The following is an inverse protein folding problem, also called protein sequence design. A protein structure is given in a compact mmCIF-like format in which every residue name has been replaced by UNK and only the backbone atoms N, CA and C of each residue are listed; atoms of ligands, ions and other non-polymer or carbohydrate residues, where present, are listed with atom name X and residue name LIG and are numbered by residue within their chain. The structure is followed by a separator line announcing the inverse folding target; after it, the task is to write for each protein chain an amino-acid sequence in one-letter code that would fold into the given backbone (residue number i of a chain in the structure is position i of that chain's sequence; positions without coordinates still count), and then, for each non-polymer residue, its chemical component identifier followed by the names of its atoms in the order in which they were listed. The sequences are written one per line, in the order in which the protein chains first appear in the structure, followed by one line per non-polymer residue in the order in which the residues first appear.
data_IF_034474197444
#
_entry.id   IF_034474197444
#
_cell.length_a   1.000
_cell.length_b   1.000
_cell.length_c   1.000
_cell.angle_alpha   90.00
_cell.angle_beta   90.00
_cell.angle_gamma   90.00
#
_symmetry.space_group_name_H-M   'P 1'
#
loop_
_entity.id
_entity.type
_entity.pdbx_description
1 polymer ?
#
# COMPACT_ATOMS: atom_id res chain seq x y z
N UNK A 1 -8.88 -6.10 -12.31
CA UNK A 1 -7.70 -5.74 -11.42
C UNK A 1 -8.34 -6.06 -10.03
N UNK A 2 -7.38 -6.22 -8.85
CA UNK A 2 -7.87 -6.02 -8.06
C UNK A 2 -7.63 -4.34 -7.10
N UNK A 3 -8.55 -3.54 -6.44
CA UNK A 3 -8.63 -2.50 -6.00
C UNK A 3 -6.91 -1.89 -5.36
N UNK A 4 -6.65 -3.16 -4.31
CA UNK A 4 -5.28 -2.95 -3.99
C UNK A 4 -4.40 -2.94 -4.83
N UNK A 5 -4.30 -3.96 -5.96
CA UNK A 5 -3.15 -3.66 -7.03
C UNK A 5 -3.19 -2.01 -7.75
N UNK A 6 -4.75 -1.75 -7.69
CA UNK A 6 -4.89 -0.44 -8.61
C UNK A 6 -4.25 0.44 -7.76
N UNK A 7 -4.48 0.52 -6.25
CA UNK A 7 -3.77 1.42 -5.17
C UNK A 7 -2.48 1.28 -5.52
N UNK A 8 -1.88 0.40 -4.81
CA UNK A 8 -0.41 -0.05 -4.88
C UNK A 8 0.52 1.31 -6.08
N UNK A 9 -0.28 0.49 -7.25
CA UNK A 9 0.48 0.90 -8.52
C UNK A 9 0.07 2.50 -8.64
N UNK A 10 -0.85 2.63 -8.26
CA UNK A 10 -1.27 4.63 -8.18
C UNK A 10 -0.52 5.08 -6.96
N UNK A 11 0.09 4.38 -6.20
CA UNK A 11 0.91 4.78 -5.02
C UNK A 11 2.42 5.22 -5.77
N UNK A 12 3.05 3.82 -6.07
CA UNK A 12 4.02 4.27 -6.74
C UNK A 12 4.17 5.04 -8.43
N UNK A 13 2.97 5.25 -8.81
CA UNK A 13 3.22 5.97 -10.12
C UNK A 13 3.42 7.65 -9.45
N UNK A 14 2.87 7.53 -8.56
CA UNK A 14 2.92 9.42 -7.55
C UNK A 14 4.15 9.31 -6.52
N UNK A 15 5.10 8.21 -7.37
CA UNK A 15 6.58 7.90 -6.22
C UNK A 15 6.52 7.64 -5.15
N UNK A 16 5.31 7.34 -4.40
CA UNK A 16 5.34 6.38 -2.98
C UNK A 16 5.72 4.95 -3.20
N UNK A 17 6.29 4.73 -1.49
CA UNK A 17 6.45 3.38 -1.80
C UNK A 17 5.92 3.30 -0.69
N UNK A 18 4.85 1.53 -0.39
CA UNK A 18 4.24 1.34 0.53
C UNK A 18 5.20 -0.35 1.22
N UNK A 19 5.21 0.22 2.09
CA UNK A 19 5.93 -0.82 2.69
C UNK A 19 5.30 -1.56 3.86
N UNK A 20 5.40 -2.69 4.80
CA UNK A 20 5.08 -3.31 5.94
C UNK A 20 5.89 -3.60 7.45
N UNK A 21 5.62 -2.76 8.13
CA UNK A 21 6.18 -2.65 9.26
C UNK A 21 5.59 -3.06 10.19
N UNK A 22 5.69 -4.50 10.79
CA UNK A 22 5.03 -5.61 11.49
C UNK A 22 3.76 -5.73 11.04
N UNK A 23 2.52 -5.07 11.71
CA UNK A 23 1.45 -5.23 11.72
C UNK A 23 0.60 -4.18 10.85
N UNK A 24 1.60 -3.10 10.77
CA UNK A 24 1.43 -1.66 9.67
C UNK A 24 1.56 -1.67 8.76
N UNK A 25 0.80 -0.53 7.61
CA UNK A 25 1.63 -0.70 6.13
C UNK A 25 1.51 0.94 6.24
N UNK A 26 2.97 1.42 5.92
CA UNK A 26 3.97 2.70 5.77
C UNK A 26 3.87 2.86 4.84
N UNK A 27 3.35 3.80 4.18
CA UNK A 27 3.69 4.78 2.94
C UNK A 27 4.90 6.07 2.91
N UNK A 28 5.14 6.18 2.10
CA UNK A 28 6.83 7.21 2.20
C UNK A 28 6.87 7.68 0.79
N UNK A 29 7.09 8.96 0.10
CA UNK A 29 6.55 9.78 1.34
C UNK A 29 5.52 9.97 1.63
N UNK A 30 5.01 10.24 2.66
CA UNK A 30 3.70 10.90 3.66
C UNK A 30 3.64 11.87 3.31
N UNK A 31 4.43 12.94 2.92
CA UNK A 31 3.76 14.32 2.19
C UNK A 31 2.62 14.23 1.36
N UNK A 32 1.81 15.12 1.86
CA UNK A 32 1.04 15.66 0.64
C UNK A 32 0.15 14.44 0.59
N UNK A 33 0.03 13.51 1.05
CA UNK A 33 -0.53 12.50 1.06
C UNK A 33 -2.17 12.87 1.37
N UNK A 34 -3.05 12.99 0.19
CA UNK A 34 -4.56 13.14 0.64
C UNK A 34 -5.30 12.41 1.43
N UNK A 35 -6.29 12.95 2.34
CA UNK A 35 -7.06 12.54 3.37
C UNK A 35 -7.98 11.33 2.68
N UNK A 36 -8.20 11.60 1.22
CA UNK A 36 -9.45 10.37 0.84
C UNK A 36 -8.19 9.17 0.21
N UNK A 37 -6.71 9.38 0.20
CA UNK A 37 -5.65 8.09 0.04
C UNK A 37 -5.39 7.23 1.07
N UNK A 38 -5.20 8.03 2.56
CA UNK A 38 -5.67 7.89 3.81
C UNK A 38 -6.46 6.83 3.99
N UNK A 39 -7.92 7.00 3.48
CA UNK A 39 -9.22 6.31 4.24
C UNK A 39 -9.33 5.03 3.53
N UNK A 40 -8.63 5.29 1.94
CA UNK A 40 -8.68 4.08 1.12
C UNK A 40 -7.49 3.13 1.52
N UNK A 41 -6.29 4.03 1.95
CA UNK A 41 -5.50 2.69 2.79
C UNK A 41 -6.27 1.89 4.03
N UNK A 42 -6.61 2.54 4.90
CA UNK A 42 -7.32 1.79 6.03
C UNK A 42 -8.59 1.31 5.38
N UNK A 43 -9.59 1.14 4.50
CA UNK A 43 -10.28 0.75 3.90
C UNK A 43 -9.61 -0.79 3.47
N UNK A 44 -8.85 -0.63 2.33
CA UNK A 44 -7.72 -2.14 1.79
C UNK A 44 -7.50 -2.38 2.55
N UNK A 45 -6.58 -1.79 3.52
CA UNK A 45 -6.20 -3.10 5.32
C UNK A 45 -6.97 -3.37 6.44
N UNK A 46 -8.33 -2.90 5.90
CA UNK A 46 -9.18 -2.99 7.68
C UNK A 46 -9.21 -4.91 7.90
N UNK A 47 -8.51 -5.84 7.24
CA UNK A 47 -8.82 -6.91 7.25
C UNK A 47 -7.54 -7.56 7.09
N UNK A 48 -6.43 -6.63 6.75
CA UNK A 48 -4.88 -7.14 6.35
C UNK A 48 -4.36 -7.02 5.17
N UNK A 49 -5.93 -6.84 4.13
CA UNK A 49 -5.12 -7.58 2.48
C UNK A 49 -4.25 -6.78 1.83
N UNK A 50 -4.28 -4.83 2.27
CA UNK A 50 -3.31 -4.26 1.92
C UNK A 50 -2.02 -4.92 2.57
N UNK A 51 -1.73 -5.14 3.53
CA UNK A 51 -0.52 -5.85 4.12
C UNK A 51 -0.37 -6.90 3.72
N UNK A 52 -0.96 -7.75 3.54
CA UNK A 52 -0.84 -9.23 2.75
C UNK A 52 -0.49 -9.41 1.39
N UNK A 53 -1.18 -8.15 0.86
CA UNK A 53 -0.51 -8.11 -0.88
C UNK A 53 0.40 -7.07 -1.08
N UNK A 54 0.83 -6.28 -0.33
CA UNK A 54 2.42 -5.75 0.06
C UNK A 54 3.28 -6.85 0.32
N UNK A 55 2.96 -7.29 1.39
CA UNK A 55 4.78 -8.83 1.61
C UNK A 55 4.42 -9.93 0.38
N UNK A 56 3.51 -9.98 -0.29
CA UNK A 56 3.74 -11.14 -1.56
C UNK A 56 4.07 -10.30 -2.32
N UNK A 57 4.01 -9.26 -2.45
CA UNK A 57 4.44 -8.35 -3.97
C UNK A 57 6.04 -7.84 -3.59
N UNK A 58 6.56 -7.78 -2.38
CA UNK A 58 7.63 -7.67 -2.20
C UNK A 58 8.48 -8.80 -2.61
N UNK A 59 7.47 -10.03 -1.77
CA UNK A 59 8.35 -11.49 -2.00
C UNK A 59 8.46 -11.98 -2.96
N UNK A 60 7.94 -11.69 -4.05
CA UNK A 60 7.48 -11.59 -5.65
C UNK A 60 8.79 -11.27 -6.15
N UNK A 61 8.72 -9.69 -5.59
CA UNK A 61 10.22 -9.44 -6.51
C UNK A 61 11.47 -9.37 -6.30
N UNK A 62 11.59 -10.27 -5.04
CA UNK A 62 12.74 -10.77 -4.57
C UNK A 62 13.52 -12.02 -5.04
N UNK A 63 13.02 -12.49 -6.69
CA UNK A 63 13.90 -13.72 -7.13
C UNK A 63 13.79 -13.34 -8.52
#
# INVERSE_FOLDING_TARGET
MSKIAEFVKRMEEQGRTLEVSGNFVVVTPAAELSITDMLEMQNLNKKGELADYITKSIKGAAQ
#
